data_IF_941450167539
#
_entry.id   IF_941450167539
#
_cell.length_a   1.000
_cell.length_b   1.000
_cell.length_c   1.000
_cell.angle_alpha   90.00
_cell.angle_beta   90.00
_cell.angle_gamma   90.00
#
_symmetry.space_group_name_H-M   'P 1'
#
loop_
_entity.id
_entity.type
_entity.pdbx_description
1 polymer ?
#
# COMPACT_ATOMS: atom_id res chain seq x y z
N UNK A 1 0.75 12.94 13.38
CA UNK A 1 0.54 11.45 14.03
C UNK A 1 1.11 10.42 13.12
N UNK A 2 1.70 9.49 13.18
CA UNK A 2 2.56 8.89 12.61
C UNK A 2 2.24 7.21 13.27
N UNK A 3 1.85 6.60 12.28
CA UNK A 3 1.95 4.81 12.41
C UNK A 3 2.96 4.42 11.61
N UNK A 4 3.90 3.71 11.93
CA UNK A 4 4.63 2.81 11.72
C UNK A 4 5.25 1.33 11.98
N UNK A 5 5.22 0.15 10.93
CA UNK A 5 4.88 -1.12 11.33
C UNK A 5 5.58 -1.55 9.59
N UNK A 6 6.15 -3.10 10.34
CA UNK A 6 6.60 -3.36 9.40
C UNK A 6 5.39 -4.87 9.30
N UNK A 7 4.98 -4.76 7.59
CA UNK A 7 4.30 -5.94 7.29
C UNK A 7 4.66 -7.14 6.93
N UNK A 8 3.66 -8.25 7.38
CA UNK A 8 4.53 -9.41 7.10
C UNK A 8 3.76 -10.17 6.11
N UNK A 9 2.29 -9.53 5.23
CA UNK A 9 1.84 -9.41 4.16
C UNK A 9 1.58 -9.37 3.57
N UNK A 10 1.45 -9.02 2.02
CA UNK A 10 0.96 -7.28 1.20
C UNK A 10 0.35 -8.33 0.37
N UNK A 11 -0.79 -7.90 -0.03
CA UNK A 11 -2.19 -8.81 -0.83
C UNK A 11 -2.73 -7.47 -1.14
N UNK A 12 -3.03 -7.88 -3.04
CA UNK A 12 -3.54 -7.26 -3.64
C UNK A 12 -4.73 -8.08 -4.27
N UNK A 13 -6.16 -7.77 -4.72
CA UNK A 13 -7.27 -8.18 -4.85
C UNK A 13 -8.23 -7.31 -5.71
N UNK A 14 -8.95 -8.02 -6.49
CA UNK A 14 -9.99 -7.42 -7.17
C UNK A 14 -11.41 -8.47 -7.05
N UNK A 15 -12.14 -7.57 -7.29
CA UNK A 15 -13.57 -8.32 -6.86
C UNK A 15 -14.79 -7.21 -8.14
N UNK A 16 -15.90 -7.97 -8.22
CA UNK A 16 -16.76 -7.42 -9.01
C UNK A 16 -15.88 -6.87 -10.70
N UNK A 17 -15.40 -7.84 -11.26
CA UNK A 17 -15.06 -7.58 -12.47
C UNK A 17 -13.94 -6.80 -12.76
N UNK A 18 -13.65 -6.47 -11.89
CA UNK A 18 -11.86 -5.65 -11.60
C UNK A 18 -12.43 -3.96 -11.19
N UNK A 19 -14.15 -3.77 -11.04
CA UNK A 19 -14.44 -2.34 -10.14
C UNK A 19 -14.24 -2.29 -9.02
N UNK A 20 -13.61 -3.46 -7.99
CA UNK A 20 -12.94 -3.10 -6.96
C UNK A 20 -12.02 -4.01 -6.94
N UNK A 21 -10.91 -2.47 -6.61
CA UNK A 21 -9.37 -3.21 -6.46
C UNK A 21 -9.20 -2.54 -4.85
N UNK A 22 -8.22 -3.68 -4.08
CA UNK A 22 -7.65 -3.74 -2.71
C UNK A 22 -6.39 -3.85 -2.73
N UNK A 23 -5.69 -3.11 -1.91
CA UNK A 23 -4.44 -3.82 -1.43
C UNK A 23 -4.72 -3.73 -0.11
N UNK A 24 -3.56 -4.65 1.06
CA UNK A 24 -3.84 -4.44 2.28
C UNK A 24 -2.36 -4.70 2.57
N UNK A 25 -1.86 -4.16 3.60
CA UNK A 25 -0.48 -4.62 4.34
C UNK A 25 -0.93 -4.97 5.78
N UNK A 26 -0.67 -6.34 6.19
CA UNK A 26 -0.77 -6.95 7.32
C UNK A 26 0.17 -7.44 8.17
N UNK A 27 -0.10 -7.37 9.75
CA UNK A 27 1.26 -8.59 10.52
C UNK A 27 0.55 -9.29 10.94
N UNK A 28 1.16 -10.21 10.93
CA UNK A 28 1.20 -11.52 11.40
C UNK A 28 1.40 -11.91 13.18
N UNK A 29 0.42 -12.40 13.47
CA UNK A 29 0.38 -12.41 15.03
C UNK A 29 1.93 -13.02 15.56
N UNK A 30 3.04 -12.99 16.87
CA UNK A 30 4.23 -13.34 16.61
C UNK A 30 4.08 -14.85 17.76
N UNK A 31 2.82 -14.74 18.55
CA UNK A 31 2.29 -15.80 19.11
C UNK A 31 1.50 -16.28 19.22
N UNK A 32 1.04 -17.20 19.70
CA UNK A 32 -0.74 -18.04 19.54
C UNK A 32 -1.33 -16.90 20.66
N UNK A 33 -0.81 -16.76 21.43
CA UNK A 33 -1.58 -15.95 23.01
C UNK A 33 -2.09 -14.17 22.00
N UNK A 34 -0.97 -13.97 21.06
CA UNK A 34 -1.40 -12.52 20.57
C UNK A 34 -3.07 -12.56 19.51
N UNK A 35 -3.58 -12.06 20.04
CA UNK A 35 -5.25 -11.81 18.92
C UNK A 35 -4.62 -11.21 17.67
N UNK A 36 -5.04 -11.77 16.76
CA UNK A 36 -5.00 -10.98 15.16
C UNK A 36 -5.78 -9.76 15.15
N UNK A 37 -6.44 -9.80 15.72
CA UNK A 37 -7.12 -8.20 15.95
C UNK A 37 -5.91 -7.16 16.39
N UNK A 38 -5.02 -7.44 17.32
CA UNK A 38 -4.52 -6.50 18.09
C UNK A 38 -2.96 -6.16 17.08
N UNK A 39 -3.30 -7.15 15.78
CA UNK A 39 -1.93 -6.23 15.29
C UNK A 39 -2.25 -5.14 14.01
N UNK A 40 -1.43 -4.27 13.66
CA UNK A 40 -1.73 -2.73 12.89
C UNK A 40 -1.47 -3.79 11.15
N UNK A 41 -2.86 -2.81 10.86
CA UNK A 41 -2.92 -3.28 9.53
C UNK A 41 -3.07 -2.11 8.71
N UNK A 42 -3.05 -1.83 7.17
CA UNK A 42 -3.51 -1.12 6.53
C UNK A 42 -4.25 -1.57 5.23
N UNK A 43 -5.07 -1.05 5.06
CA UNK A 43 -6.09 -1.50 3.96
C UNK A 43 -6.91 -0.38 3.19
N UNK A 44 -6.20 -0.17 1.80
CA UNK A 44 -6.55 0.53 0.71
C UNK A 44 -7.20 0.00 -0.11
N UNK A 45 -8.78 0.64 -0.57
CA UNK A 45 -9.59 0.01 -1.33
C UNK A 45 -10.34 1.47 -2.33
N UNK A 46 -10.89 0.86 -3.72
CA UNK A 46 -11.90 1.38 -4.04
C UNK A 46 -12.42 0.80 -4.99
N UNK A 47 -13.48 1.39 -4.98
CA UNK A 47 -14.82 1.25 -5.74
C UNK A 47 -15.06 1.68 -6.79
N UNK A 48 -14.70 1.25 -8.40
CA UNK A 48 -15.36 2.41 -9.13
C UNK A 48 -16.59 2.18 -10.20
N UNK A 49 -17.15 1.84 -9.27
CA UNK A 49 -18.63 1.73 -9.10
C UNK A 49 -19.27 2.99 -8.64
N UNK A 50 -18.66 3.56 -7.64
CA UNK A 50 -19.15 4.71 -6.80
C UNK A 50 -18.02 6.06 -7.38
N UNK A 51 -18.36 7.31 -7.38
CA UNK A 51 -17.70 8.34 -7.59
C UNK A 51 -16.80 8.64 -6.06
N UNK A 52 -15.59 9.39 -6.60
CA UNK A 52 -14.85 9.40 -5.24
C UNK A 52 -13.44 8.94 -5.38
N UNK A 53 -12.54 8.66 -4.67
CA UNK A 53 -11.20 8.45 -4.54
C UNK A 53 -10.86 7.16 -3.40
N UNK A 54 -9.92 6.43 -3.96
CA UNK A 54 -9.49 5.46 -2.73
C UNK A 54 -9.69 5.95 -1.41
N UNK A 55 -10.34 4.89 -0.42
CA UNK A 55 -10.24 5.07 0.99
C UNK A 55 -9.16 4.42 1.59
N UNK A 56 -9.07 4.79 2.99
CA UNK A 56 -8.01 4.20 3.74
C UNK A 56 -8.65 3.84 5.02
N UNK A 57 -8.28 2.43 5.09
CA UNK A 57 -8.72 1.92 6.90
C UNK A 57 -7.33 1.22 7.62
N UNK A 58 -7.01 2.07 8.88
CA UNK A 58 -6.09 1.18 9.86
C UNK A 58 -6.39 1.00 11.35
N UNK A 59 -4.90 0.11 11.36
CA UNK A 59 -5.43 -0.59 13.19
C UNK A 59 -4.23 -0.38 13.37
N UNK A 60 -3.98 0.29 14.31
CA UNK A 60 -2.24 0.63 14.89
C UNK A 60 -1.80 -0.34 16.19
N UNK A 61 -2.67 -1.31 16.59
CA UNK A 61 -2.18 -2.19 16.99
C UNK A 61 -3.36 -1.98 18.71
N UNK A 62 -3.87 -1.25 18.55
CA UNK A 62 -5.15 -0.94 20.02
C UNK A 62 -6.10 -0.24 19.24
N UNK A 63 -6.05 0.62 18.53
CA UNK A 63 -7.56 1.18 17.79
C UNK A 63 -7.71 0.86 16.28
N UNK A 64 -9.00 1.00 16.07
CA UNK A 64 -9.19 1.25 14.56
C UNK A 64 -9.47 2.49 13.75
N UNK A 65 -9.36 3.00 12.78
CA UNK A 65 -9.85 3.79 12.46
C UNK A 65 -9.55 4.23 10.93
N UNK A 66 -10.44 5.50 9.91
CA UNK A 66 -10.67 5.31 8.69
C UNK A 66 -11.04 6.46 8.37
N UNK A 67 -11.24 6.58 7.03
CA UNK A 67 -11.89 7.42 6.42
C UNK A 67 -11.16 9.07 5.68
N UNK A 68 -9.87 9.08 6.41
CA UNK A 68 -9.27 9.96 5.83
C UNK A 68 -8.82 9.86 4.69
N UNK A 69 -8.78 11.11 3.83
CA UNK A 69 -8.81 11.35 2.33
C UNK A 69 -6.74 11.07 2.21
N UNK A 70 -6.66 10.34 1.17
CA UNK A 70 -5.01 10.11 0.69
C UNK A 70 -4.60 11.38 0.05
N UNK A 71 -3.40 11.62 0.67
CA UNK A 71 -2.82 13.07 0.01
C UNK A 71 -2.11 12.43 -0.88
N UNK A 72 -0.70 11.87 -0.79
CA UNK A 72 -0.11 10.98 -1.20
C UNK A 72 0.36 9.75 -0.44
N UNK A 73 0.58 9.07 -1.74
CA UNK A 73 1.50 7.45 -1.33
C UNK A 73 2.39 7.48 -2.10
N UNK A 74 3.43 6.92 -1.40
CA UNK A 74 5.16 7.43 -1.67
C UNK A 74 5.48 5.89 -1.85
N UNK A 75 6.07 5.00 -2.94
CA UNK A 75 6.14 3.69 -3.05
C UNK A 75 7.48 3.52 -3.69
N UNK A 76 7.99 3.07 -2.43
CA UNK A 76 9.51 2.31 -3.02
C UNK A 76 9.85 1.15 -2.72
N UNK A 77 11.08 0.10 -3.08
CA UNK A 77 11.21 -1.08 -2.91
C UNK A 77 11.49 -1.11 -1.58
N UNK A 78 11.80 -0.82 -0.88
CA UNK A 78 11.12 -1.04 0.76
C UNK A 78 10.00 -0.24 1.52
N UNK A 79 9.34 0.36 1.17
CA UNK A 79 8.80 1.16 2.21
C UNK A 79 7.22 1.64 1.23
N UNK A 80 6.25 1.94 2.01
CA UNK A 80 5.29 2.55 1.47
C UNK A 80 4.79 3.39 2.63
N UNK A 81 4.87 4.51 2.21
CA UNK A 81 4.54 6.37 2.52
C UNK A 81 3.08 6.39 2.64
N UNK A 82 2.43 6.63 3.61
CA UNK A 82 0.73 7.22 3.00
C UNK A 82 0.73 8.33 3.64
N UNK A 83 0.70 9.35 3.35
CA UNK A 83 -0.19 10.51 3.61
C UNK A 83 -1.12 10.88 3.59
N UNK A 84 -1.98 10.88 5.01
CA UNK A 84 -3.54 11.89 4.92
C UNK A 84 -3.49 12.77 5.40
N UNK A 85 -5.22 13.50 5.25
CA UNK A 85 -5.17 14.39 5.13
C UNK A 85 -5.25 15.14 6.42
N UNK A 86 -5.52 14.47 7.62
CA UNK A 86 -5.77 14.53 9.18
C UNK A 86 -4.21 14.80 9.69
N UNK A 87 -3.14 15.34 9.02
CA UNK A 87 -1.73 14.97 9.55
C UNK A 87 -1.26 13.55 10.17
N UNK A 88 -1.72 12.84 9.99
CA UNK A 88 -1.90 11.33 9.71
C UNK A 88 -0.39 10.74 8.67
N UNK A 89 0.47 9.89 9.16
CA UNK A 89 1.16 9.70 8.03
C UNK A 89 1.45 7.69 8.59
N UNK A 90 1.33 6.97 7.86
CA UNK A 90 1.60 5.61 8.20
C UNK A 90 2.80 5.17 6.48
N UNK A 91 3.58 4.66 7.58
CA UNK A 91 4.66 4.45 7.05
C UNK A 91 4.79 2.75 7.24
N UNK A 92 4.64 1.97 5.83
CA UNK A 92 5.08 0.45 5.95
C UNK A 92 6.23 -0.26 5.62
N UNK A 93 7.00 -0.78 6.57
CA UNK A 93 8.31 -1.40 5.44
C UNK A 93 7.39 -2.35 5.26
N UNK A 94 8.11 -2.91 3.93
CA UNK A 94 7.61 -4.24 2.88
C UNK A 94 8.72 -5.11 2.37
N UNK A 95 8.96 -6.40 2.53
CA UNK A 95 9.81 -7.25 1.84
C UNK A 95 9.49 -8.28 1.29
N UNK A 96 9.33 -7.53 0.04
CA UNK A 96 8.77 -8.47 -1.27
C UNK A 96 9.19 -8.60 -2.23
N UNK A 97 9.37 -9.45 -3.05
CA UNK A 97 10.15 -9.85 -3.94
C UNK A 97 9.53 -9.14 -5.54
N UNK A 98 10.35 -8.96 -6.20
CA UNK A 98 10.31 -8.07 -7.65
C UNK A 98 8.94 -8.46 -8.19
N UNK A 99 8.30 -9.62 -8.55
CA UNK A 99 7.17 -9.74 -9.08
C UNK A 99 5.63 -8.85 -8.20
N UNK A 100 6.00 -9.36 -6.94
CA UNK A 100 5.07 -8.82 -5.73
C UNK A 100 5.24 -6.99 -5.64
N UNK A 101 6.44 -6.18 -5.89
CA UNK A 101 6.04 -5.21 -6.18
C UNK A 101 5.74 -4.73 -7.31
N UNK A 102 5.78 -5.37 -8.38
CA UNK A 102 5.16 -4.82 -9.82
C UNK A 102 3.79 -4.80 -9.92
N UNK A 103 3.39 -5.65 -9.18
CA UNK A 103 2.19 -5.70 -8.89
C UNK A 103 1.42 -4.60 -8.09
N UNK A 104 1.92 -4.73 -6.73
CA UNK A 104 1.46 -3.45 -5.68
C UNK A 104 1.41 -2.19 -6.27
N UNK A 105 2.84 -2.07 -7.31
CA UNK A 105 2.80 -0.67 -7.85
C UNK A 105 1.28 -0.25 -9.09
N UNK A 106 1.56 -1.25 -9.64
CA UNK A 106 0.24 -1.87 -10.64
C UNK A 106 -0.88 -1.20 -10.10
N UNK A 107 -1.04 -2.17 -9.24
CA UNK A 107 -2.73 -1.48 -8.44
C UNK A 107 -2.83 -0.42 -7.94
N UNK A 108 -1.68 0.08 -7.51
CA UNK A 108 -1.79 1.57 -6.47
C UNK A 108 -1.53 2.37 -7.59
N UNK A 109 -1.08 2.01 -9.13
CA UNK A 109 -1.34 3.21 -10.23
C UNK A 109 -2.98 3.04 -10.21
N UNK A 110 -3.29 2.18 -10.38
CA UNK A 110 -4.55 2.11 -11.36
C UNK A 110 -5.99 2.63 -10.29
N UNK A 111 -5.40 2.64 -8.60
CA UNK A 111 -6.35 2.87 -7.82
C UNK A 111 -6.38 4.49 -7.38
N UNK A 112 -5.43 5.30 -7.60
CA UNK A 112 -4.53 6.65 -7.04
C UNK A 112 -4.86 7.26 -8.26
N UNK A 113 -5.20 8.47 -8.13
CA UNK A 113 -4.72 9.89 -8.83
C UNK A 113 -3.88 9.87 -9.09
N UNK A 114 -3.45 10.29 -10.30
CA UNK A 114 -2.24 10.56 -10.70
C UNK A 114 -1.35 11.97 -9.79
N UNK A 115 -1.74 12.71 -9.21
CA UNK A 115 -1.09 13.65 -8.45
C UNK A 115 -1.24 12.62 -6.84
N UNK A 116 -1.81 11.63 -6.56
CA UNK A 116 -1.45 11.23 -5.49
C UNK A 116 -0.68 10.23 -5.35
N UNK A 117 0.06 9.75 -6.53
CA UNK A 117 0.97 8.59 -6.38
C UNK A 117 2.51 8.38 -7.16
N UNK A 118 3.19 8.51 -6.10
CA UNK A 118 4.38 8.49 -6.50
C UNK A 118 5.19 7.37 -6.62
N UNK A 119 6.49 6.82 -7.47
CA UNK A 119 7.17 5.81 -7.04
C UNK A 119 8.53 6.35 -7.99
N UNK A 120 9.48 6.29 -6.89
CA UNK A 120 10.78 6.17 -7.13
C UNK A 120 11.45 4.98 -7.66
N UNK A 121 11.42 4.01 -7.77
CA UNK A 121 11.92 2.87 -8.44
C UNK A 121 10.50 1.90 -8.78
N UNK A 122 10.81 1.39 -9.80
CA UNK A 122 10.07 0.14 -10.20
C UNK A 122 11.21 -0.52 -10.90
N UNK A 123 11.07 -1.86 -10.02
CA UNK A 123 12.20 -2.81 -10.70
C UNK A 123 12.26 -3.15 -12.47
N UNK A 124 13.13 -2.90 -13.42
CA UNK A 124 12.85 -3.20 -14.79
C UNK A 124 12.87 -4.84 -14.96
N UNK A 125 12.54 -4.98 -15.66
CA UNK A 125 11.91 -6.46 -15.81
C UNK A 125 13.17 -7.44 -16.42
N UNK A 126 14.31 -6.73 -16.96
CA UNK A 126 15.87 -7.31 -17.17
C UNK A 126 16.46 -5.95 -16.82
N UNK A 127 16.50 -5.64 -16.59
CA UNK A 127 17.74 -5.04 -15.30
C UNK A 127 17.97 -3.84 -16.29
N UNK A 128 17.75 -4.08 -17.00
CA UNK A 128 18.72 -3.69 -16.78
C UNK A 128 18.85 -2.82 -17.06
N UNK A 129 19.13 -2.38 -17.00
CA UNK A 129 19.78 -2.21 -17.45
C UNK A 129 19.63 -1.20 -17.14
N UNK A 130 19.72 -1.35 -17.45
CA UNK A 130 19.91 -0.40 -17.32
C UNK A 130 20.05 -0.10 -17.77
N UNK A 131 20.10 0.18 -17.56
CA UNK A 131 20.21 0.52 -18.03
C UNK A 131 20.14 1.61 -18.25
N UNK A 132 20.08 1.82 -18.29
CA UNK A 132 20.58 1.90 -18.53
C UNK A 132 20.73 2.58 -18.39
N UNK A 133 20.47 3.27 -18.44
CA UNK A 133 20.17 3.24 -19.06
C UNK A 133 20.43 3.81 -19.34
N UNK A 134 20.50 4.02 -19.48
CA UNK A 134 20.10 4.30 -20.00
C UNK A 134 19.42 4.46 -19.80
N UNK A 135 19.45 4.77 -20.05
CA UNK A 135 19.41 4.45 -20.40
C UNK A 135 18.77 4.78 -20.30
N UNK A 136 19.01 5.06 -20.29
CA UNK A 136 18.89 4.59 -20.41
C UNK A 136 18.36 4.41 -20.92
#
# INVERSE_FOLDING_TARGET
MKLAFKSSAVSCSSAIGGDLLQVSFDTMPKSKDEDERDTPYVLISRNFEFPGTATVEWHDGSDYDGGAEIVLVTLTRERVLIELDRDMEIDVSIGIGDRRFAQLSSFLRRMLDEGAFATTQIPEPDGAGNSHRAGQ
#
